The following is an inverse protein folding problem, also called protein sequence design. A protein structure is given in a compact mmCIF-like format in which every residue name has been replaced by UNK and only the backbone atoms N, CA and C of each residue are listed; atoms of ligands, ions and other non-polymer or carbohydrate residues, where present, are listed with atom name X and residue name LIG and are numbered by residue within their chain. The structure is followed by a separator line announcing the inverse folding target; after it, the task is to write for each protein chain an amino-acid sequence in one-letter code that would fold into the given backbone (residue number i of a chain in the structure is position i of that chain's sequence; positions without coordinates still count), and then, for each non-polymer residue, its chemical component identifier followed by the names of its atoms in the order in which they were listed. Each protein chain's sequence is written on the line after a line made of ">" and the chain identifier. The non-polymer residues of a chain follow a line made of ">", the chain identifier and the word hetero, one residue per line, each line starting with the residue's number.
data_IF_999179564826
#
_entry.id   IF_999179564826
#
_cell.length_a   1.000
_cell.length_b   1.000
_cell.length_c   1.000
_cell.angle_alpha   90.00
_cell.angle_beta   90.00
_cell.angle_gamma   90.00
#
_symmetry.space_group_name_H-M   'P 1'
#
loop_
_entity.id
_entity.type
_entity.pdbx_description
1 polymer ?
#
# COMPACT_ATOMS: atom_id res chain seq x y z
N UNK A 1 17.64 -27.92 0.18
CA UNK A 1 16.82 -26.86 0.29
C UNK A 1 17.54 -25.54 0.24
N UNK A 2 17.85 -24.64 -0.64
CA UNK A 2 17.70 -23.38 -0.93
C UNK A 2 17.61 -22.16 -0.29
N UNK A 3 17.25 -21.61 0.94
CA UNK A 3 17.05 -21.11 1.32
C UNK A 3 16.19 -19.72 0.86
N UNK A 4 14.77 -19.25 1.06
CA UNK A 4 14.26 -18.34 0.29
C UNK A 4 15.89 -16.95 0.21
N UNK A 5 15.79 -16.45 -1.14
CA UNK A 5 16.53 -15.25 -1.20
C UNK A 5 16.21 -14.12 0.09
N UNK A 6 15.34 -13.96 0.35
CA UNK A 6 14.55 -13.14 1.46
C UNK A 6 13.97 -13.56 2.68
N UNK A 7 14.41 -14.48 3.27
CA UNK A 7 13.38 -14.91 4.44
C UNK A 7 13.83 -14.37 5.28
N UNK A 8 15.47 -13.90 5.66
CA UNK A 8 15.93 -13.35 7.34
C UNK A 8 14.50 -12.00 6.89
N UNK A 9 14.66 -10.59 5.77
CA UNK A 9 14.26 -9.91 5.71
C UNK A 9 12.17 -10.09 5.94
N UNK A 10 11.44 -11.08 5.03
CA UNK A 10 10.34 -11.01 5.56
C UNK A 10 10.29 -11.48 6.49
N UNK A 11 10.94 -12.30 7.57
CA UNK A 11 10.49 -12.54 9.03
C UNK A 11 10.70 -11.52 9.80
N UNK A 12 11.96 -10.82 9.56
CA UNK A 12 12.18 -9.44 10.69
C UNK A 12 10.67 -8.65 9.90
N UNK A 13 10.38 -8.24 8.88
CA UNK A 13 9.32 -7.42 8.70
C UNK A 13 7.89 -7.84 9.02
N UNK A 14 7.58 -9.01 8.94
CA UNK A 14 6.55 -9.79 9.35
C UNK A 14 6.63 -9.60 10.99
N UNK A 15 7.70 -9.60 11.75
CA UNK A 15 7.52 -9.73 13.09
C UNK A 15 7.20 -8.11 13.86
N UNK A 16 7.73 -7.27 12.91
CA UNK A 16 7.82 -5.77 12.99
C UNK A 16 6.31 -5.54 12.37
N UNK A 17 5.69 -5.74 11.90
CA UNK A 17 4.40 -5.28 11.68
C UNK A 17 3.13 -5.71 12.61
N UNK A 18 3.65 -6.75 12.70
CA UNK A 18 2.98 -7.55 14.24
C UNK A 18 3.02 -6.44 15.45
N UNK A 19 4.77 -6.24 15.66
CA UNK A 19 4.99 -5.46 17.12
C UNK A 19 4.24 -4.42 16.56
N UNK A 20 4.56 -3.65 15.05
CA UNK A 20 3.75 -1.91 15.32
C UNK A 20 2.12 -2.27 15.63
N UNK A 21 1.88 -3.19 14.61
CA UNK A 21 0.26 -3.45 15.03
C UNK A 21 -0.10 -3.57 16.63
N UNK A 22 0.29 -4.24 17.57
CA UNK A 22 0.11 -4.13 18.60
C UNK A 22 -0.32 -2.82 19.51
N UNK A 23 1.09 -2.20 19.25
CA UNK A 23 1.17 -0.35 19.75
C UNK A 23 -0.33 0.16 19.02
N UNK A 24 -0.62 0.08 17.91
CA UNK A 24 -1.38 0.80 17.51
C UNK A 24 -2.99 0.24 17.71
N UNK A 25 -3.14 -1.01 18.24
CA UNK A 25 -4.22 -1.26 19.03
C UNK A 25 -3.99 -0.94 20.25
N UNK A 26 -2.94 -0.58 20.97
CA UNK A 26 -2.81 -0.52 22.58
C UNK A 26 -3.88 1.35 22.70
N UNK A 27 -3.25 2.01 21.45
CA UNK A 27 -3.19 3.33 21.32
C UNK A 27 -5.41 3.52 20.67
N UNK A 28 -5.42 2.65 20.26
CA UNK A 28 -6.62 2.33 19.38
C UNK A 28 -7.75 2.56 20.37
N UNK A 29 -7.83 1.26 21.48
CA UNK A 29 -8.85 1.05 22.42
C UNK A 29 -8.50 2.16 23.97
N UNK A 30 -7.86 2.86 23.32
CA UNK A 30 -7.45 3.86 24.52
C UNK A 30 -7.52 5.43 24.25
N UNK A 31 -7.52 6.88 25.02
CA UNK A 31 -8.02 7.49 24.72
C UNK A 31 -6.84 8.20 23.87
N UNK A 32 -6.76 8.58 22.67
CA UNK A 32 -5.57 9.30 22.24
C UNK A 32 -5.36 11.17 22.19
N UNK A 33 -4.79 11.77 21.68
CA UNK A 33 -4.58 13.08 21.10
C UNK A 33 -4.49 12.79 19.45
N UNK A 34 -5.00 14.00 18.89
CA UNK A 34 -4.46 14.05 17.22
C UNK A 34 -3.93 15.35 16.98
N UNK A 35 -2.77 14.99 16.92
CA UNK A 35 -2.28 16.33 16.14
C UNK A 35 -2.28 16.57 15.01
N UNK A 36 -1.61 17.66 14.10
CA UNK A 36 -1.45 17.92 13.01
C UNK A 36 0.30 18.28 12.51
N UNK A 37 0.52 17.42 11.19
CA UNK A 37 1.93 17.83 10.83
C UNK A 37 1.61 18.18 9.19
N UNK A 38 2.87 19.32 9.10
CA UNK A 38 2.50 19.63 7.77
C UNK A 38 3.83 18.57 6.79
N UNK A 39 2.83 17.93 5.94
CA UNK A 39 3.84 16.80 4.78
C UNK A 39 4.38 17.63 3.86
N UNK A 40 5.13 17.14 2.98
CA UNK A 40 5.87 17.39 2.60
C UNK A 40 5.60 18.13 1.11
N UNK A 41 4.18 18.54 1.12
CA UNK A 41 3.61 19.39 -0.51
C UNK A 41 2.83 20.41 0.53
N UNK A 42 3.72 21.35 1.95
CA UNK A 42 2.63 21.70 2.64
C UNK A 42 1.31 21.50 2.84
N UNK A 43 1.22 20.68 3.04
CA UNK A 43 -0.78 20.29 3.49
C UNK A 43 -0.31 19.55 4.74
N UNK A 44 -1.62 20.26 5.35
CA UNK A 44 -2.17 19.58 7.09
C UNK A 44 -2.82 18.19 6.54
N UNK A 45 -1.52 17.04 7.32
CA UNK A 45 -1.88 15.90 8.06
C UNK A 45 -2.66 15.26 9.06
N UNK A 46 -3.41 14.67 9.77
CA UNK A 46 -3.48 14.16 11.18
C UNK A 46 -2.32 13.16 11.19
N UNK A 47 -2.06 12.65 12.66
CA UNK A 47 -1.29 12.20 13.46
C UNK A 47 -1.16 12.20 14.47
N UNK A 48 -1.18 10.98 14.87
CA UNK A 48 -1.30 10.57 16.66
C UNK A 48 0.39 9.95 16.74
N UNK A 49 -0.36 9.76 18.20
CA UNK A 49 1.44 9.40 18.97
C UNK A 49 1.32 7.69 18.95
N UNK A 50 0.59 7.22 18.22
CA UNK A 50 0.36 6.36 17.98
C UNK A 50 1.16 5.78 16.46
N UNK A 51 1.32 6.60 15.69
CA UNK A 51 1.97 6.87 14.46
C UNK A 51 3.36 6.35 14.72
N UNK A 52 3.87 7.85 15.49
CA UNK A 52 5.20 8.18 15.80
C UNK A 52 5.74 6.78 16.48
N UNK A 53 5.31 6.29 17.68
CA UNK A 53 5.65 4.57 18.69
C UNK A 53 5.95 3.47 17.61
N UNK A 54 4.76 3.50 16.50
CA UNK A 54 5.26 2.61 15.94
C UNK A 54 6.52 2.32 14.47
N UNK A 55 6.31 3.56 14.35
CA UNK A 55 7.22 4.46 13.37
C UNK A 55 9.19 4.03 13.86
N UNK A 56 8.68 4.24 14.59
CA UNK A 56 10.21 4.23 15.61
C UNK A 56 10.64 3.03 16.16
N UNK A 57 9.59 1.83 16.64
CA UNK A 57 10.09 0.68 16.47
C UNK A 57 10.22 -0.11 15.39
N UNK A 58 9.76 0.52 14.30
CA UNK A 58 9.96 -0.67 12.81
C UNK A 58 11.76 0.32 12.40
N UNK A 59 11.67 1.41 12.60
CA UNK A 59 12.91 2.23 12.23
C UNK A 59 14.21 1.67 12.81
N UNK A 60 13.70 1.95 13.94
CA UNK A 60 15.37 1.41 14.75
C UNK A 60 15.77 0.10 14.70
N UNK A 61 14.41 -0.81 14.34
CA UNK A 61 14.89 -2.25 14.26
C UNK A 61 15.39 -2.57 12.78
N UNK A 62 14.84 -1.96 11.97
CA UNK A 62 15.14 -2.40 10.39
C UNK A 62 17.06 -2.02 10.75
N UNK A 63 17.24 -0.62 11.26
CA UNK A 63 18.62 0.08 10.78
C UNK A 63 19.66 -0.84 11.82
N UNK A 64 19.07 -1.79 12.80
CA UNK A 64 19.99 -2.33 13.78
C UNK A 64 20.34 -3.72 12.40
N UNK A 65 19.27 -4.09 11.72
CA UNK A 65 18.92 -5.63 11.17
C UNK A 65 19.47 -5.40 10.21
N UNK A 66 19.65 -4.32 9.42
CA UNK A 66 20.11 -3.82 8.03
C UNK A 66 20.57 -2.73 8.06
N UNK A 67 21.86 -2.70 8.63
CA UNK A 67 22.83 -1.39 8.70
C UNK A 67 22.79 -0.45 7.64
N UNK A 68 23.26 -1.41 6.19
CA UNK A 68 23.88 -0.80 4.62
C UNK A 68 22.47 -0.49 4.05
N UNK A 69 20.92 -0.75 4.55
CA UNK A 69 20.24 -0.34 3.73
C UNK A 69 19.51 1.14 3.80
N UNK A 70 18.98 2.01 2.83
CA UNK A 70 17.84 3.13 3.30
C UNK A 70 17.18 2.83 4.03
N UNK A 71 16.58 3.91 4.59
CA UNK A 71 14.97 4.06 4.84
C UNK A 71 14.48 5.20 4.28
N UNK A 72 12.93 5.36 3.97
CA UNK A 72 12.08 5.86 3.88
C UNK A 72 10.80 5.62 4.96
N UNK A 73 10.64 6.26 5.73
CA UNK A 73 9.58 6.48 6.49
C UNK A 73 8.81 7.29 6.80
N UNK A 74 7.28 7.48 6.75
CA UNK A 74 6.18 8.08 6.46
C UNK A 74 6.46 9.53 7.82
N UNK A 75 7.15 8.67 9.03
CA UNK A 75 6.87 9.70 10.65
C UNK A 75 8.27 9.68 10.72
N UNK A 76 9.29 9.98 9.40
CA UNK A 76 10.85 9.99 9.57
C UNK A 76 11.35 11.61 8.49
N UNK A 77 12.42 11.89 9.09
CA UNK A 77 13.09 13.19 8.35
C UNK A 77 13.60 12.19 7.32
N UNK A 78 13.54 12.18 5.68
CA UNK A 78 13.96 11.56 5.21
C UNK A 78 15.23 12.34 4.91
N UNK A 79 15.81 11.20 4.58
CA UNK A 79 17.67 11.53 4.09
C UNK A 79 18.04 10.82 2.87
N UNK A 80 18.70 12.46 2.39
CA UNK A 80 18.58 11.78 0.83
C UNK A 80 20.24 10.58 0.33
N UNK A 81 20.79 9.67 1.43
CA UNK A 81 21.67 8.89 1.65
C UNK A 81 20.70 7.40 1.19
N UNK A 82 19.46 7.86 1.32
CA UNK A 82 19.54 6.33 0.88
C UNK A 82 19.10 6.21 -0.74
N UNK A 83 18.86 7.77 -1.56
CA UNK A 83 19.17 7.12 -2.56
C UNK A 83 20.54 6.95 -3.17
N UNK A 84 21.86 6.56 -2.47
CA UNK A 84 22.85 6.20 -2.38
C UNK A 84 22.71 4.30 -2.81
N UNK A 85 21.54 3.94 -2.06
CA UNK A 85 21.53 2.91 -1.82
C UNK A 85 20.85 1.45 -2.56
N UNK A 86 21.05 0.83 -2.51
CA UNK A 86 20.74 -0.03 -4.18
C UNK A 86 19.10 -1.01 -3.14
N UNK A 87 18.99 -1.02 -1.85
CA UNK A 87 18.13 -1.55 -1.39
C UNK A 87 17.81 -0.17 0.08
N UNK A 88 16.46 -0.65 -0.15
CA UNK A 88 15.25 0.58 0.75
C UNK A 88 14.39 0.13 1.18
N UNK A 89 14.40 0.36 2.65
CA UNK A 89 12.60 -0.40 3.61
C UNK A 89 11.86 1.00 3.12
N UNK A 90 10.68 0.90 2.92
CA UNK A 90 9.74 1.85 2.41
C UNK A 90 8.33 1.42 3.67
N UNK A 91 8.57 2.33 4.46
CA UNK A 91 7.51 2.19 5.72
C UNK A 91 6.22 3.34 5.79
N UNK A 92 5.35 2.65 5.74
CA UNK A 92 4.07 3.64 6.19
C UNK A 92 3.86 3.01 7.84
N UNK A 93 4.06 3.46 8.88
CA UNK A 93 3.55 2.91 10.09
C UNK A 93 2.13 2.81 10.57
N UNK A 94 1.40 3.42 10.33
CA UNK A 94 -0.06 3.49 9.68
C UNK A 94 -1.32 3.85 8.47
N UNK A 95 -1.28 3.72 7.45
CA UNK A 95 -1.55 3.99 6.37
C UNK A 95 -3.25 3.51 6.95
N UNK A 96 -3.64 4.68 6.86
CA UNK A 96 -5.20 5.23 6.74
C UNK A 96 -5.43 5.66 8.41
N UNK A 97 -4.87 6.26 9.42
CA UNK A 97 -4.52 7.45 10.22
C UNK A 97 -6.26 8.09 9.88
N UNK A 98 -6.87 8.71 9.41
CA UNK A 98 -8.24 9.00 8.97
C UNK A 98 -9.44 7.86 9.82
N UNK A 99 -8.80 6.89 9.51
CA UNK A 99 -9.71 5.17 9.66
C UNK A 99 -9.34 5.28 11.23
N UNK A 100 -8.03 4.92 11.78
CA UNK A 100 -7.96 5.25 12.85
C UNK A 100 -8.65 5.82 13.81
N UNK A 101 -8.38 7.35 13.50
CA UNK A 101 -9.31 8.70 14.17
C UNK A 101 -10.69 8.06 14.32
N UNK A 102 -11.38 7.93 13.09
CA UNK A 102 -12.88 7.12 13.15
C UNK A 102 -12.91 5.80 13.71
N UNK A 103 -12.16 5.03 14.05
CA UNK A 103 -12.05 3.57 14.84
C UNK A 103 -13.12 2.85 13.68
N UNK A 104 -12.77 2.92 12.41
CA UNK A 104 -13.42 2.13 11.56
C UNK A 104 -12.57 0.80 11.11
N UNK A 105 -11.66 0.74 11.75
CA UNK A 105 -10.70 -0.14 11.68
C UNK A 105 -9.96 -0.29 10.51
N UNK A 106 -10.42 0.37 9.12
CA UNK A 106 -9.45 -0.06 8.30
C UNK A 106 -8.57 0.98 7.75
N UNK A 107 -7.28 0.34 9.08
CA UNK A 107 -6.15 0.95 8.89
C UNK A 107 -4.71 -0.26 9.29
N UNK A 108 -3.80 0.11 8.39
CA UNK A 108 -2.49 -1.23 8.63
C UNK A 108 -1.56 -0.64 8.62
N UNK A 109 -0.49 -1.44 8.94
CA UNK A 109 1.35 -1.18 9.26
C UNK A 109 1.75 -1.65 7.60
N UNK A 110 2.62 -0.90 6.94
CA UNK A 110 3.09 -1.28 5.67
C UNK A 110 4.49 -1.12 5.75
N UNK A 111 4.95 -2.31 5.45
CA UNK A 111 6.68 -2.20 4.91
C UNK A 111 7.04 -3.15 3.68
N UNK A 112 7.69 -2.46 3.50
CA UNK A 112 8.36 -2.67 1.78
C UNK A 112 9.69 -2.40 2.03
N UNK A 113 10.22 -3.88 0.68
CA UNK A 113 11.57 -3.50 0.80
C UNK A 113 12.02 -3.18 -1.16
N UNK A 114 12.74 -2.18 -1.18
CA UNK A 114 12.74 -2.10 -2.98
C UNK A 114 14.48 -2.34 -3.14
N UNK A 115 14.53 -2.72 -4.06
CA UNK A 115 15.96 -3.23 -4.88
C UNK A 115 15.76 -2.58 -5.82
N UNK A 116 17.22 -1.30 -6.12
CA UNK A 116 17.48 -1.15 -7.82
C UNK A 116 15.96 -0.24 -8.29
N UNK A 117 15.35 0.33 -7.15
CA UNK A 117 13.78 1.05 -7.36
C UNK A 117 12.72 0.02 -7.75
N UNK A 118 13.00 -1.32 -8.04
CA UNK A 118 11.47 -1.99 -7.77
C UNK A 118 11.53 -2.52 -6.27
N UNK A 119 9.99 -2.59 -6.27
CA UNK A 119 9.40 -3.38 -5.15
C UNK A 119 9.79 -4.93 -5.38
N UNK A 120 10.70 -5.37 -4.01
CA UNK A 120 10.44 -6.90 -4.43
C UNK A 120 10.43 -7.68 -2.88
N UNK A 121 9.73 -6.75 -1.95
CA UNK A 121 8.79 -7.83 -0.78
C UNK A 121 8.32 -6.88 -0.35
N UNK A 122 6.82 -7.41 0.73
CA UNK A 122 6.11 -6.20 1.48
C UNK A 122 5.70 -7.38 2.41
N UNK A 123 5.36 -6.47 3.21
CA UNK A 123 3.82 -6.88 4.38
C UNK A 123 2.99 -5.94 4.76
N UNK A 124 1.55 -5.76 4.61
CA UNK A 124 0.56 -5.03 4.71
C UNK A 124 0.02 -6.45 6.39
N UNK A 125 0.31 -5.76 7.49
CA UNK A 125 -0.61 -6.15 8.39
C UNK A 125 -2.02 -5.28 9.06
N UNK A 126 -3.27 -5.79 9.25
CA UNK A 126 -4.56 -5.07 9.63
C UNK A 126 -4.70 -5.84 10.99
N UNK A 127 -4.05 -4.63 12.16
CA UNK A 127 -4.45 -5.45 13.18
C UNK A 127 -5.97 -5.12 13.92
N UNK A 128 -6.70 -4.84 13.88
CA UNK A 128 -7.82 -4.60 14.25
C UNK A 128 -8.41 -6.10 13.57
N UNK A 129 -8.36 -6.68 12.24
CA UNK A 129 -8.73 -7.82 11.94
C UNK A 129 -8.08 -9.05 12.42
N UNK A 130 -6.47 -9.04 12.76
CA UNK A 130 -5.57 -9.63 12.56
C UNK A 130 -5.20 -10.67 11.40
N UNK A 131 -5.15 -9.62 10.75
CA UNK A 131 -4.93 -10.31 8.75
C UNK A 131 -3.99 -9.71 8.48
N UNK A 132 -2.50 -10.48 8.37
CA UNK A 132 -1.10 -10.39 7.29
C UNK A 132 -1.43 -11.03 6.36
N UNK A 133 -0.80 -10.27 5.69
CA UNK A 133 -0.72 -10.16 4.38
C UNK A 133 0.97 -10.41 4.09
N UNK A 134 1.66 -10.91 3.43
CA UNK A 134 3.36 -10.90 2.59
C UNK A 134 3.87 -11.58 1.65
N UNK A 135 4.53 -11.01 1.17
CA UNK A 135 5.04 -11.71 -0.11
C UNK A 135 6.28 -11.58 -0.46
N UNK A 136 7.42 -12.20 -1.37
CA UNK A 136 8.81 -11.66 -1.57
C UNK A 136 9.22 -12.20 -3.11
N UNK A 137 9.61 -11.80 -3.96
CA UNK A 137 9.79 -11.72 -5.47
C UNK A 137 10.28 -12.72 -5.55
N UNK A 138 9.77 -13.57 -6.53
CA UNK A 138 9.84 -15.46 -6.72
C UNK A 138 9.25 -16.44 -5.59
N UNK A 139 8.71 -15.56 -4.63
CA UNK A 139 8.15 -16.66 -3.64
C UNK A 139 6.84 -16.80 -3.05
N UNK A 140 5.59 -16.22 -4.63
CA UNK A 140 4.30 -16.05 -4.09
C UNK A 140 3.89 -15.26 -3.13
N UNK A 141 2.42 -14.68 -2.92
CA UNK A 141 1.79 -13.98 -2.04
C UNK A 141 0.96 -14.66 -0.74
N UNK A 142 1.13 -14.58 0.70
CA UNK A 142 0.47 -15.62 1.38
C UNK A 142 -0.53 -14.21 2.36
N UNK A 143 -1.52 -14.80 2.66
CA UNK A 143 -2.43 -14.29 3.82
C UNK A 143 -2.46 -15.07 5.00
N UNK A 144 -2.15 -14.45 6.54
CA UNK A 144 -2.34 -15.20 7.62
C UNK A 144 -3.30 -14.33 8.21
N UNK A 145 -4.38 -15.13 8.89
CA UNK A 145 -5.88 -14.72 9.55
C UNK A 145 -5.77 -15.34 10.90
N UNK A 146 -5.57 -14.57 11.70
CA UNK A 146 -5.79 -15.21 12.93
C UNK A 146 -4.40 -16.19 13.49
N UNK A 147 -5.34 -17.39 14.03
CA UNK A 147 -3.90 -18.58 14.07
C UNK A 147 -4.12 -19.02 13.38
N UNK A 148 -4.94 -19.40 12.13
CA UNK A 148 -4.88 -20.06 10.83
C UNK A 148 -3.49 -20.00 10.08
N UNK A 149 -2.99 -21.27 9.48
CA UNK A 149 -1.87 -21.58 8.47
C UNK A 149 -1.97 -20.46 7.98
N UNK A 150 -0.74 -19.81 6.93
CA UNK A 150 -0.73 -19.03 6.08
C UNK A 150 -1.36 -19.63 4.61
N UNK A 151 -2.54 -19.05 4.20
CA UNK A 151 -2.72 -19.41 2.90
C UNK A 151 -2.12 -18.62 1.35
N UNK A 152 -1.96 -19.65 0.56
CA UNK A 152 -1.63 -18.45 -0.47
C UNK A 152 -3.04 -17.95 -1.41
N UNK A 153 -2.23 -16.56 -1.64
CA UNK A 153 -2.91 -15.53 -2.37
C UNK A 153 -2.67 -15.71 -4.18
N UNK A 154 -4.33 -15.53 -4.80
CA UNK A 154 -4.27 -14.80 -6.12
C UNK A 154 -5.27 -14.52 -6.78
N UNK A 155 -4.62 -13.57 -7.35
CA UNK A 155 -5.88 -12.41 -7.89
C UNK A 155 -7.01 -13.16 -8.66
N UNK A 156 -8.28 -12.49 -8.69
CA UNK A 156 -9.16 -13.11 -10.58
C UNK A 156 -8.57 -12.89 -11.54
N UNK A 157 -9.36 -13.63 -12.45
CA UNK A 157 -8.99 -13.35 -13.62
C UNK A 157 -9.98 -12.58 -14.91
N UNK A 158 -11.13 -12.51 -14.29
CA UNK A 158 -12.02 -11.24 -14.47
C UNK A 158 -11.45 -10.07 -15.66
N UNK A 159 -12.09 -9.68 -17.07
CA UNK A 159 -11.65 -8.87 -17.73
C UNK A 159 -13.43 -7.48 -17.87
N UNK A 160 -13.79 -8.52 -17.73
CA UNK A 160 -15.10 -7.34 -18.07
C UNK A 160 -15.68 -6.51 -16.59
N UNK A 161 -15.45 -5.18 -16.92
CA UNK A 161 -15.72 -3.92 -15.97
C UNK A 161 -17.01 -4.67 -15.15
N UNK A 162 -18.25 -4.78 -15.84
CA UNK A 162 -19.71 -5.41 -15.46
C UNK A 162 -19.52 -6.77 -14.39
N UNK A 163 -18.52 -7.37 -14.39
CA UNK A 163 -18.36 -8.35 -13.59
C UNK A 163 -17.51 -8.25 -12.63
N UNK A 164 -16.65 -7.01 -12.55
CA UNK A 164 -15.78 -6.70 -11.93
C UNK A 164 -15.66 -5.39 -10.27
N UNK A 165 -15.67 -5.82 -9.22
CA UNK A 165 -15.52 -5.13 -7.83
C UNK A 165 -15.01 -3.93 -7.63
N UNK A 166 -15.35 -2.99 -7.73
CA UNK A 166 -14.00 -2.05 -7.24
C UNK A 166 -13.86 -1.62 -5.96
N UNK A 167 -12.32 -1.81 -5.58
CA UNK A 167 -12.19 -1.36 -4.54
C UNK A 167 -11.76 0.31 -4.62
N UNK A 168 -12.21 1.08 -3.49
CA UNK A 168 -12.40 2.61 -3.57
C UNK A 168 -12.30 2.96 -2.24
N UNK A 169 -11.81 4.14 -2.12
CA UNK A 169 -11.26 4.83 -0.71
C UNK A 169 -13.23 5.83 -0.15
N UNK A 170 -12.95 5.03 1.14
CA UNK A 170 -13.90 5.57 2.21
C UNK A 170 -14.02 7.17 2.12
N UNK A 171 -12.68 7.54 2.24
CA UNK A 171 -12.89 9.21 2.68
C UNK A 171 -12.67 10.07 1.45
N UNK A 172 -12.23 9.72 0.17
CA UNK A 172 -11.90 10.47 -0.84
C UNK A 172 -12.43 9.98 -2.22
N UNK A 173 -14.00 10.07 -1.86
CA UNK A 173 -14.75 10.08 -3.56
C UNK A 173 -14.94 11.39 -3.82
N UNK A 174 -14.28 11.85 -5.28
CA UNK A 174 -14.73 13.00 -5.98
C UNK A 174 -15.56 12.87 -7.07
N UNK A 175 -15.97 13.98 -8.06
CA UNK A 175 -16.86 13.64 -9.19
C UNK A 175 -16.38 12.94 -9.95
N UNK A 176 -15.05 13.44 -10.22
CA UNK A 176 -13.70 12.36 -11.09
C UNK A 176 -13.73 10.98 -10.73
N UNK A 177 -14.61 11.00 -9.42
CA UNK A 177 -14.66 8.98 -9.32
C UNK A 177 -15.89 8.38 -9.79
N UNK A 178 -16.31 9.03 -9.28
CA UNK A 178 -17.62 8.99 -10.11
C UNK A 178 -18.23 8.70 -11.16
N UNK A 179 -17.51 9.80 -12.22
CA UNK A 179 -17.59 9.58 -13.83
C UNK A 179 -16.73 8.46 -13.78
N UNK A 180 -15.69 7.81 -13.55
CA UNK A 180 -15.17 6.55 -13.96
C UNK A 180 -16.24 5.34 -13.70
N UNK A 181 -16.67 5.32 -12.07
CA UNK A 181 -17.41 4.57 -12.02
C UNK A 181 -18.68 3.83 -12.98
N UNK A 182 -19.45 5.35 -13.31
CA UNK A 182 -20.38 5.48 -14.25
C UNK A 182 -19.86 4.99 -15.89
N UNK A 183 -18.75 4.99 -15.91
CA UNK A 183 -18.16 4.99 -17.38
C UNK A 183 -17.58 3.41 -17.45
N UNK A 184 -17.70 3.09 -16.45
CA UNK A 184 -16.40 1.26 -16.17
C UNK A 184 -18.01 0.76 -16.06
N UNK A 185 -18.97 1.13 -15.43
CA UNK A 185 -20.09 -0.01 -15.00
C UNK A 185 -20.17 -1.04 -14.29
N UNK A 186 -19.09 -1.05 -13.32
CA UNK A 186 -18.51 -2.15 -12.60
C UNK A 186 -19.59 -2.61 -11.88
N UNK A 187 -19.70 -3.96 -11.91
CA UNK A 187 -20.73 -5.09 -10.95
C UNK A 187 -20.93 -4.45 -9.40
N UNK A 188 -20.06 -4.04 -8.88
CA UNK A 188 -20.29 -3.45 -7.66
C UNK A 188 -19.11 -2.52 -6.98
N UNK A 189 -18.82 -1.87 -5.78
CA UNK A 189 -17.58 -1.27 -5.13
C UNK A 189 -17.74 -1.56 -3.67
N UNK A 190 -17.04 -1.52 -3.54
CA UNK A 190 -16.30 -1.86 -1.81
C UNK A 190 -15.27 -0.66 -1.43
N UNK A 191 -16.11 0.06 -0.11
CA UNK A 191 -15.14 1.03 0.39
C UNK A 191 -14.41 0.63 1.32
N UNK A 192 -13.27 1.16 1.47
CA UNK A 192 -12.03 0.60 2.68
C UNK A 192 -11.56 2.16 2.65
N UNK A 193 -10.64 1.94 3.83
CA UNK A 193 -9.15 3.36 3.91
C UNK A 193 -8.47 2.09 3.62
N UNK A 194 -7.30 2.61 4.03
CA UNK A 194 -5.96 1.86 3.74
C UNK A 194 -5.16 1.48 2.17
N UNK A 195 -4.24 2.09 1.59
CA UNK A 195 -4.13 1.38 0.24
C UNK A 195 -3.86 -0.01 0.13
N UNK A 196 -3.23 -0.13 1.24
CA UNK A 196 -2.56 -1.66 1.72
C UNK A 196 -4.23 -2.32 1.92
N UNK A 197 -5.10 -2.13 2.70
CA UNK A 197 -5.75 -3.18 2.85
C UNK A 197 -6.83 -3.26 1.29
N UNK A 198 -7.11 -2.28 0.64
CA UNK A 198 -7.76 -2.50 -0.69
C UNK A 198 -6.93 -3.30 -1.76
N UNK A 199 -5.69 -2.92 -1.68
CA UNK A 199 -5.07 -4.31 -2.26
C UNK A 199 -4.94 -5.47 -1.76
N UNK A 200 -5.12 -5.68 -0.53
CA UNK A 200 -5.13 -7.12 -0.14
C UNK A 200 -6.64 -7.59 -0.17
N UNK A 201 -7.73 -6.58 -0.79
CA UNK A 201 -8.59 -7.51 -1.23
C UNK A 201 -8.63 -8.01 -2.95
N UNK A 202 -8.12 -7.16 -3.47
CA UNK A 202 -8.10 -7.83 -4.69
C UNK A 202 -7.13 -9.07 -5.00
N UNK A 203 -5.81 -9.32 -3.92
CA UNK A 203 -4.59 -10.55 -3.66
C UNK A 203 -6.13 -12.16 -3.48
N UNK A 204 -7.25 -11.09 -2.20
CA UNK A 204 -8.25 -12.33 -1.69
C UNK A 204 -9.23 -12.64 -2.71
N UNK A 205 -9.07 -11.83 -4.24
CA UNK A 205 -10.47 -11.82 -4.95
C UNK A 205 -11.71 -11.59 -4.60
N UNK A 206 -11.54 -11.07 -3.10
CA UNK A 206 -12.76 -9.37 -3.00
C UNK A 206 -13.37 -8.45 -3.38
N UNK A 207 -11.96 -8.01 -4.28
CA UNK A 207 -12.47 -6.85 -5.18
C UNK A 207 -11.11 -7.54 -6.54
N UNK A 208 -11.42 -6.54 -7.49
CA UNK A 208 -10.46 -6.66 -9.29
C UNK A 208 -9.76 -5.98 -9.17
N UNK A 209 -10.25 -4.30 -8.64
CA UNK A 209 -8.98 -3.18 -9.09
C UNK A 209 -9.24 -2.04 -7.99
N UNK A 210 -8.74 -1.53 -7.73
CA UNK A 210 -8.30 -0.31 -6.99
C UNK A 210 -7.91 1.10 -7.74
N UNK A 211 -8.37 2.02 -7.95
CA UNK A 211 -8.24 3.59 -8.54
C UNK A 211 -7.45 4.54 -7.47
N UNK A 212 -7.13 5.03 -7.74
CA UNK A 212 -6.64 6.14 -7.01
C UNK A 212 -5.63 7.39 -7.59
N UNK A 213 -7.19 8.22 -8.11
CA UNK A 213 -7.01 9.70 -9.06
C UNK A 213 -6.15 11.38 -9.07
N UNK A 214 -5.67 10.90 -7.55
CA UNK A 214 -4.63 12.33 -7.12
C UNK A 214 -3.63 11.99 -6.79
N UNK A 215 -2.59 12.80 -6.34
CA UNK A 215 -0.99 12.76 -6.25
C UNK A 215 -0.83 12.57 -4.88
N UNK A 216 -2.14 11.73 -4.21
CA UNK A 216 -1.73 12.17 -2.71
C UNK A 216 -1.23 10.69 -1.84
N UNK A 217 -0.94 9.61 -2.65
CA UNK A 217 -0.36 8.38 -2.04
C UNK A 217 1.34 9.06 -2.14
N UNK A 218 2.29 7.74 -1.57
CA UNK A 218 3.13 7.99 -1.26
C UNK A 218 4.24 6.91 -1.30
N UNK A 219 5.20 6.56 -2.06
CA UNK A 219 6.01 5.49 -2.04
C UNK A 219 5.58 4.53 -1.25
N UNK A 220 5.86 4.76 0.24
CA UNK A 220 5.75 3.88 0.85
C UNK A 220 4.20 3.07 1.28
N UNK A 221 3.26 3.92 0.78
CA UNK A 221 1.95 3.56 0.62
C UNK A 221 1.84 1.98 -0.15
N UNK A 222 2.21 2.12 -1.48
CA UNK A 222 2.42 1.40 -2.21
C UNK A 222 3.28 0.37 -2.20
N UNK A 223 4.96 0.43 -2.02
CA UNK A 223 5.72 -0.20 -1.91
C UNK A 223 5.32 -1.86 -1.65
N UNK A 224 5.25 -1.87 -0.39
CA UNK A 224 4.71 -3.36 0.20
C UNK A 224 3.33 -3.65 -0.69
N UNK A 225 2.49 -3.16 -0.33
CA UNK A 225 1.08 -3.77 -1.34
C UNK A 225 1.62 -3.91 -2.39
N UNK A 226 2.46 -3.32 -3.45
CA UNK A 226 2.90 -3.53 -5.08
C UNK A 226 3.15 -5.41 -4.50
N UNK A 227 4.49 -5.44 -4.18
CA UNK A 227 5.00 -6.37 -3.99
C UNK A 227 4.25 -8.16 -3.54
N UNK A 228 3.00 -7.83 -3.02
CA UNK A 228 1.55 -8.47 -2.46
C UNK A 228 0.87 -8.71 -3.64
N UNK A 229 0.56 -7.18 -4.40
CA UNK A 229 -0.23 -7.82 -5.38
C UNK A 229 0.24 -8.34 -6.67
N UNK A 230 1.69 -7.94 -6.82
CA UNK A 230 2.25 -8.85 -8.45
C UNK A 230 2.50 -10.40 -7.96
N UNK A 231 2.89 -10.42 -6.75
CA UNK A 231 3.31 -12.32 -6.16
C UNK A 231 1.91 -12.83 -6.16
N UNK A 232 0.78 -11.87 -6.24
CA UNK A 232 -0.20 -12.53 -6.23
C UNK A 232 -0.80 -12.83 -7.78
N UNK A 233 -0.10 -12.23 -8.65
CA UNK A 233 -0.40 -12.22 -10.78
C UNK A 233 -0.96 -10.75 -10.58
N UNK A 234 -1.60 -9.97 -9.71
CA UNK A 234 -2.09 -8.53 -10.45
C UNK A 234 -0.99 -7.73 -10.79
N UNK A 235 -1.01 -6.16 -10.64
CA UNK A 235 -0.49 -5.56 -11.45
C UNK A 235 -0.74 -3.96 -11.11
N UNK A 236 0.48 -3.01 -10.45
CA UNK A 236 0.38 -2.06 -10.39
C UNK A 236 1.23 -1.00 -11.00
N UNK A 237 0.52 0.44 -11.53
CA UNK A 237 1.03 0.93 -12.06
C UNK A 237 0.57 2.42 -11.82
N UNK A 238 1.05 3.57 -12.50
CA UNK A 238 0.15 5.13 -12.43
C UNK A 238 -0.80 5.19 -13.31
N UNK A 239 -1.66 6.31 -13.74
CA UNK A 239 -2.83 6.12 -14.30
C UNK A 239 -2.93 6.08 -15.75
N UNK A 240 -1.40 5.93 -15.97
CA UNK A 240 -1.05 6.16 -17.89
C UNK A 240 -0.30 4.60 -18.02
N UNK A 241 -0.17 3.54 -17.06
CA UNK A 241 0.67 2.60 -17.10
C UNK A 241 1.68 2.40 -16.87
N UNK A 242 2.11 3.58 -16.54
CA UNK A 242 3.94 3.30 -16.01
C UNK A 242 4.29 2.27 -14.75
N UNK A 243 5.27 1.55 -14.71
CA UNK A 243 5.72 1.17 -13.30
C UNK A 243 6.34 2.19 -12.76
N UNK A 244 5.73 1.70 -11.06
CA UNK A 244 6.20 2.60 -9.89
C UNK A 244 7.59 2.72 -10.02
N UNK A 245 8.23 3.48 -9.36
CA UNK A 245 9.81 3.32 -8.75
C UNK A 245 10.00 3.81 -7.60
N UNK A 246 10.79 3.37 -7.10
CA UNK A 246 11.13 4.05 -4.91
C UNK A 246 12.23 4.65 -4.85
N UNK A 247 13.36 4.47 -5.79
CA UNK A 247 14.38 5.31 -5.62
C UNK A 247 14.71 6.82 -6.15
N UNK A 248 13.44 7.39 -6.31
CA UNK A 248 13.63 8.74 -6.72
C UNK A 248 13.49 9.66 -5.91
N UNK A 249 14.23 10.92 -5.54
CA UNK A 249 14.19 11.97 -4.53
C UNK A 249 12.98 12.20 -4.20
N UNK A 250 11.44 12.20 -5.25
CA UNK A 250 10.16 12.55 -4.87
C UNK A 250 9.41 11.58 -4.23
N UNK A 251 9.22 11.82 -3.35
CA UNK A 251 8.14 10.47 -2.43
C UNK A 251 6.68 10.26 -3.46
N UNK A 252 6.12 11.07 -3.83
CA UNK A 252 4.36 11.00 -3.91
C UNK A 252 4.75 10.49 -5.29
N UNK A 253 3.22 9.75 -5.74
CA UNK A 253 3.17 9.20 -6.76
C UNK A 253 2.00 9.96 -7.92
N UNK A 254 2.49 10.62 -8.25
CA UNK A 254 2.16 11.90 -9.16
C UNK A 254 1.13 11.73 -10.22
N UNK A 255 1.46 10.45 -10.83
CA UNK A 255 -0.27 10.01 -11.47
C UNK A 255 -1.22 9.67 -11.32
N UNK A 256 -1.10 9.68 -9.70
CA UNK A 256 -1.88 8.59 -8.86
C UNK A 256 -1.51 7.16 -9.63
N UNK A 257 -2.59 6.21 -8.86
CA UNK A 257 -1.79 4.44 -8.98
C UNK A 257 -3.64 4.09 -9.51
N UNK A 258 -3.00 2.76 -10.71
CA UNK A 258 -4.12 1.77 -10.77
C UNK A 258 -3.27 0.40 -10.60
N UNK A 259 -4.26 0.06 -9.36
CA UNK A 259 -3.87 -1.95 -8.80
C UNK A 259 -5.35 -2.53 -9.58
N UNK A 260 -4.43 -3.68 -10.21
CA UNK A 260 -5.35 -4.20 -10.53
C UNK A 260 -5.40 -6.05 -10.63
N UNK A 261 -6.00 -7.21 -11.18
CA UNK A 261 -6.19 -8.07 -11.21
C UNK A 261 -4.67 -8.87 -12.18
N UNK A 262 -4.69 -8.04 -12.94
CA UNK A 262 -3.40 -8.31 -13.93
C UNK A 262 -4.05 -8.65 -15.27
N UNK A 263 -5.12 -9.26 -15.25
CA UNK A 263 -5.59 -9.78 -16.60
C UNK A 263 -6.62 -8.26 -17.18
N UNK A 264 -6.71 -7.66 -16.32
CA UNK A 264 -7.75 -6.25 -16.78
C UNK A 264 -6.82 -5.24 -16.67
N UNK A 265 -5.54 -5.14 -17.02
CA UNK A 265 -4.84 -4.04 -16.45
C UNK A 265 -5.06 -2.94 -17.47
N UNK A 266 -4.51 -3.51 -18.90
CA UNK A 266 -4.35 -3.20 -20.16
C UNK A 266 -5.98 -2.82 -20.59
N UNK A 267 -6.51 -3.14 -20.39
CA UNK A 267 -8.31 -2.91 -20.27
C UNK A 267 -8.93 -1.59 -19.69
N UNK A 268 -8.25 -1.90 -18.39
CA UNK A 268 -8.62 -0.48 -17.65
C UNK A 268 -7.86 0.97 -17.79
N UNK A 269 -6.54 0.95 -17.99
CA UNK A 269 -5.41 1.89 -18.88
C UNK A 269 -6.34 2.31 -20.03
N UNK A 270 -6.62 1.66 -21.07
CA UNK A 270 -7.34 2.19 -22.27
C UNK A 270 -8.50 2.87 -22.25
N UNK A 271 -9.09 2.18 -20.94
CA UNK A 271 -10.27 3.09 -20.56
C UNK A 271 -10.48 4.32 -19.54
N UNK A 272 -9.14 4.73 -19.20
CA UNK A 272 -8.71 6.06 -18.38
C UNK A 272 -8.49 6.76 -19.13
N UNK A 273 -7.68 6.72 -20.17
CA UNK A 273 -7.36 7.40 -20.98
C UNK A 273 -8.45 8.37 -21.62
N UNK A 274 -9.31 8.26 -22.19
CA UNK A 274 -10.21 9.36 -22.62
C UNK A 274 -10.97 10.26 -21.52
N UNK A 275 -10.74 9.35 -20.22
CA UNK A 275 -11.39 10.07 -18.79
C UNK A 275 -9.95 10.87 -18.17
N UNK A 276 -8.71 10.94 -18.31
CA UNK A 276 -7.91 11.56 -18.14
C UNK A 276 -7.93 12.51 -18.82
N UNK A 277 -7.97 12.52 -20.07
CA UNK A 277 -8.31 13.48 -21.06
C UNK A 277 -9.03 14.44 -20.46
N UNK A 278 -10.68 14.13 -20.25
CA UNK A 278 -11.30 14.78 -20.09
C UNK A 278 -11.09 15.22 -18.13
N UNK A 279 -10.48 15.14 -17.57
CA UNK A 279 -10.30 15.37 -16.33
C UNK A 279 -8.59 16.73 -16.59
N UNK A 280 -8.56 16.60 -18.00
CA UNK A 280 -7.04 17.39 -18.31
C UNK A 280 -6.18 16.67 -17.17
N UNK A 281 -6.03 15.76 -17.65
CA UNK A 281 -4.47 15.18 -17.39
C UNK A 281 -4.08 14.16 -17.50
N UNK A 282 -2.28 15.09 -17.62
CA UNK A 282 -1.54 14.42 -18.31
C UNK A 282 -0.51 13.90 -17.58
N UNK A 283 0.65 13.05 -18.14
CA UNK A 283 1.63 12.27 -17.56
C UNK A 283 3.04 13.25 -17.12
N UNK A 284 3.22 12.69 -16.08
CA UNK A 284 3.83 14.08 -15.23
C UNK A 284 5.37 13.33 -15.40
#
# INVERSE_FOLDING_TARGET
>A
MEGTIYEREIKVATELARQAGAVLLEHYYSPFLVEQKVNALDELEEVTAADREANELIVSRLQKEFPDDGILAEESTDSVHRLDKDRVWLIDPMDGTKNFINRDGDFAVQIGLALGGESVLGVVYQPVRGVLYRAASNEGAWIEAGEDRAAPLSVSNLTRPSEMVLASSRSHRSSRMERVVSAFGFKDETRRGSVGVKIGLIAERQADLYLHLSPSTKQWDTCGPEAILVAAGGRLTDLFGQPLRYNGVRVDNRNGIVATNGAAHEMVIENLKPLLREFGREPV
#
